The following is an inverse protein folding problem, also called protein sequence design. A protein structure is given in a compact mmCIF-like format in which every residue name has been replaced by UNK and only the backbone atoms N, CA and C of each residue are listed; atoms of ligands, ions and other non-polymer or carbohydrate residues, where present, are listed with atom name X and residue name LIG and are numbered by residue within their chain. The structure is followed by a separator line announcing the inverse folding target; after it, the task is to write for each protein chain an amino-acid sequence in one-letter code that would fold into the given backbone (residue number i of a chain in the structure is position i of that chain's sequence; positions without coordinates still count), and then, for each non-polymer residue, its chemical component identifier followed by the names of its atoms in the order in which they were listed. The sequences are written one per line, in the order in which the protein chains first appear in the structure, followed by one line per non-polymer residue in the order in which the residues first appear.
data_IF_091378295531
#
_entry.id   IF_091378295531
#
_cell.length_a   1.000
_cell.length_b   1.000
_cell.length_c   1.000
_cell.angle_alpha   90.00
_cell.angle_beta   90.00
_cell.angle_gamma   90.00
#
_symmetry.space_group_name_H-M   'P 1'
#
loop_
_entity.id
_entity.type
_entity.pdbx_description
1 polymer ?
#
# COMPACT_ATOMS: atom_id res chain seq x y z
N UNK A 1 1.14 14.83 -6.62
CA UNK A 1 0.96 13.72 -5.13
C UNK A 1 1.61 14.92 -4.27
N UNK A 2 2.98 14.25 -4.07
CA UNK A 2 3.75 14.81 -3.25
C UNK A 2 4.04 15.95 -2.88
N UNK A 3 3.45 17.14 -3.88
CA UNK A 3 3.09 18.76 -3.93
C UNK A 3 1.98 18.54 -3.08
N UNK A 4 0.99 17.97 -3.94
CA UNK A 4 -0.33 18.29 -2.76
C UNK A 4 -0.29 17.48 -1.59
N UNK A 5 0.88 16.92 -0.81
CA UNK A 5 0.75 16.57 0.52
C UNK A 5 1.13 17.72 0.93
N UNK A 6 2.78 17.84 0.56
CA UNK A 6 3.54 18.90 1.38
C UNK A 6 2.14 20.60 1.59
N UNK A 7 1.11 20.70 0.34
CA UNK A 7 0.47 21.57 0.75
C UNK A 7 -0.41 21.72 1.60
N UNK A 8 -0.89 20.23 1.60
CA UNK A 8 -1.80 19.87 2.60
C UNK A 8 -1.27 20.17 4.08
N UNK A 9 0.22 19.57 4.15
CA UNK A 9 0.80 19.74 5.95
C UNK A 9 1.17 21.16 5.80
N UNK A 10 1.62 22.28 4.80
CA UNK A 10 1.86 23.46 5.06
C UNK A 10 0.48 24.03 5.81
N UNK A 11 -0.75 24.47 5.33
CA UNK A 11 -2.02 24.56 5.71
C UNK A 11 -2.37 24.23 7.29
N UNK A 12 -1.33 22.93 7.69
CA UNK A 12 -1.56 22.82 9.03
C UNK A 12 -0.90 23.52 10.11
N UNK A 13 0.03 24.65 9.54
CA UNK A 13 1.07 25.47 9.78
C UNK A 13 2.25 24.56 10.33
N UNK A 14 2.29 23.05 9.13
CA UNK A 14 4.08 22.82 9.57
C UNK A 14 5.05 23.23 8.67
N UNK A 15 6.41 22.86 9.25
CA UNK A 15 7.46 23.89 8.99
C UNK A 15 7.58 23.06 8.23
N UNK A 16 8.57 23.67 6.56
CA UNK A 16 8.74 22.59 5.58
C UNK A 16 10.53 21.10 6.42
N UNK A 17 10.71 21.90 7.16
CA UNK A 17 11.85 20.68 7.96
C UNK A 17 10.63 19.60 8.40
N UNK A 18 9.75 20.08 9.18
CA UNK A 18 8.81 19.18 9.69
C UNK A 18 7.77 18.27 8.26
N UNK A 19 7.77 18.64 7.69
CA UNK A 19 7.31 18.12 6.58
C UNK A 19 8.09 16.88 5.78
N UNK A 20 10.01 17.47 5.67
CA UNK A 20 10.67 16.69 5.26
C UNK A 20 11.06 15.12 6.50
N UNK A 21 10.66 16.05 7.45
CA UNK A 21 10.95 14.54 8.52
C UNK A 21 9.94 13.54 8.68
N UNK A 22 8.74 14.22 8.30
CA UNK A 22 7.52 13.49 8.68
C UNK A 22 7.28 12.36 7.03
N UNK A 23 8.05 13.02 5.95
CA UNK A 23 8.04 11.97 4.77
C UNK A 23 9.27 11.21 5.27
N UNK A 24 10.56 11.52 5.93
CA UNK A 24 11.35 10.44 5.93
C UNK A 24 11.32 9.48 6.75
N UNK A 25 10.03 9.74 7.51
CA UNK A 25 10.12 8.99 9.21
C UNK A 25 9.25 7.38 8.20
N UNK A 26 8.53 7.70 7.34
CA UNK A 26 7.35 6.91 6.84
C UNK A 26 8.39 5.95 6.23
N UNK A 27 7.96 4.62 5.83
CA UNK A 27 7.95 3.64 5.35
C UNK A 27 8.15 3.81 3.84
N UNK A 28 9.23 3.64 3.47
CA UNK A 28 9.26 4.14 1.65
C UNK A 28 7.94 3.34 0.84
N UNK A 29 7.85 2.46 0.92
CA UNK A 29 6.63 1.61 0.00
C UNK A 29 5.48 2.29 0.29
N UNK A 30 5.35 2.83 2.13
CA UNK A 30 3.76 3.78 2.12
C UNK A 30 4.21 4.98 1.68
N UNK A 31 4.72 5.60 1.62
CA UNK A 31 4.94 6.93 0.92
C UNK A 31 4.81 6.71 -0.41
N UNK A 32 5.07 6.46 -0.90
CA UNK A 32 5.24 5.50 -2.52
C UNK A 32 3.91 5.56 -2.90
N UNK A 33 2.93 4.49 -2.20
CA UNK A 33 1.85 4.00 -2.14
C UNK A 33 0.86 5.60 -2.08
N UNK A 34 1.30 6.48 -1.10
CA UNK A 34 0.56 7.41 -0.88
C UNK A 34 0.62 8.77 -1.71
N UNK A 35 1.61 8.83 -2.35
CA UNK A 35 2.11 9.47 -3.36
C UNK A 35 1.31 9.29 -4.43
N UNK A 36 0.88 8.12 -4.66
CA UNK A 36 0.22 7.74 -6.10
C UNK A 36 -1.29 7.27 -5.73
N UNK A 37 -1.93 7.33 -5.00
CA UNK A 37 -2.83 8.00 -4.12
C UNK A 37 -3.53 9.03 -4.60
N UNK A 38 -3.00 9.92 -4.01
CA UNK A 38 -3.07 11.47 -3.90
C UNK A 38 -2.91 12.02 -5.67
N UNK A 39 -1.53 11.47 -6.58
CA UNK A 39 -2.02 12.07 -7.75
C UNK A 39 -3.24 11.91 -8.67
N UNK A 40 -4.02 11.48 -8.58
CA UNK A 40 -5.40 11.40 -8.84
C UNK A 40 -5.98 12.81 -8.57
N UNK A 41 -5.56 13.06 -7.42
CA UNK A 41 -6.93 14.29 -6.44
C UNK A 41 -5.71 15.14 -6.39
N UNK A 42 -4.61 15.58 -6.70
CA UNK A 42 -3.95 16.74 -7.46
C UNK A 42 -4.73 17.40 -8.33
N UNK A 43 -4.61 16.60 -9.32
CA UNK A 43 -5.33 16.76 -10.95
C UNK A 43 -6.90 16.89 -10.59
N UNK A 44 -7.44 16.58 -10.29
CA UNK A 44 -9.22 16.85 -9.44
C UNK A 44 -8.86 18.52 -8.82
N UNK A 45 -8.25 18.61 -7.71
CA UNK A 45 -8.04 20.20 -7.46
C UNK A 45 -7.63 20.87 -8.25
N UNK A 46 -6.71 20.86 -9.18
CA UNK A 46 -5.94 21.87 -10.09
C UNK A 46 -7.09 22.18 -11.39
N UNK A 47 -7.95 21.37 -11.91
CA UNK A 47 -8.57 21.46 -12.75
C UNK A 47 -10.33 22.04 -12.19
N UNK A 48 -10.33 21.69 -11.17
CA UNK A 48 -11.78 22.02 -10.48
C UNK A 48 -11.57 23.30 -9.72
N UNK A 49 -10.67 24.21 -9.59
CA UNK A 49 -9.96 24.57 -8.82
C UNK A 49 -10.33 24.95 -6.80
N UNK A 50 -10.23 23.72 -7.16
CA UNK A 50 -10.34 22.86 -5.53
C UNK A 50 -9.03 23.74 -4.42
N UNK A 51 -9.66 25.07 -3.46
CA UNK A 51 -8.55 24.94 -2.70
C UNK A 51 -8.30 24.42 -1.87
N UNK A 52 -7.09 24.39 -1.26
CA UNK A 52 -6.45 23.13 0.12
C UNK A 52 -7.08 23.44 0.89
N UNK A 53 -7.72 24.43 1.59
CA UNK A 53 -8.60 24.90 2.71
C UNK A 53 -10.05 24.13 2.46
N UNK A 54 -10.38 24.39 1.49
CA UNK A 54 -12.27 23.59 1.18
C UNK A 54 -11.67 22.11 1.24
N UNK A 55 -10.08 21.26 0.96
CA UNK A 55 -10.32 19.57 0.62
C UNK A 55 -10.28 19.56 2.35
N UNK A 56 -9.36 20.27 3.23
CA UNK A 56 -9.18 20.08 4.53
C UNK A 56 -10.40 20.60 5.59
N UNK A 57 -11.26 21.63 4.93
CA UNK A 57 -12.83 22.15 5.62
C UNK A 57 -13.52 20.82 6.17
N UNK A 58 -14.27 21.66 6.69
CA UNK A 58 -16.07 20.73 7.44
C UNK A 58 -16.10 18.94 7.02
N UNK A 59 -15.73 19.05 5.43
CA UNK A 59 -16.43 17.78 5.23
C UNK A 59 -15.33 17.34 4.13
N UNK A 60 -14.19 17.08 4.32
CA UNK A 60 -13.69 16.25 3.36
C UNK A 60 -13.63 15.06 2.72
N UNK A 61 -14.21 14.65 3.36
CA UNK A 61 -15.38 13.17 3.15
C UNK A 61 -16.33 13.30 1.74
N UNK A 62 -16.89 14.69 1.52
CA UNK A 62 -17.70 15.11 0.73
C UNK A 62 -16.84 15.30 -0.28
N UNK A 63 -15.71 16.00 -0.38
CA UNK A 63 -14.50 16.17 -1.41
C UNK A 63 -14.11 15.06 -1.86
N UNK A 64 -13.79 14.30 -1.45
CA UNK A 64 -12.97 12.99 -2.09
C UNK A 64 -14.24 12.00 -2.36
N UNK A 65 -15.24 12.03 -2.39
CA UNK A 65 -16.76 11.25 -2.92
C UNK A 65 -16.61 12.57 -4.58
N UNK A 66 -16.66 13.52 -4.39
CA UNK A 66 -16.52 14.31 -5.47
C UNK A 66 -15.33 14.06 -6.20
N UNK A 67 -14.27 14.14 -5.93
CA UNK A 67 -13.07 13.58 -6.87
C UNK A 67 -12.99 12.02 -6.86
N UNK A 68 -13.53 11.33 -6.45
CA UNK A 68 -13.57 10.05 -6.99
C UNK A 68 -14.52 9.73 -7.84
N UNK A 69 -15.86 10.58 -7.69
CA UNK A 69 -16.52 10.61 -8.75
C UNK A 69 -16.21 11.06 -10.17
N UNK A 70 -15.54 12.07 -9.79
CA UNK A 70 -14.62 12.93 -11.28
C UNK A 70 -13.86 11.92 -11.97
N UNK A 71 -13.33 11.33 -10.86
CA UNK A 71 -12.06 10.35 -11.58
C UNK A 71 -12.86 9.05 -12.61
N UNK A 72 -14.02 8.84 -12.06
CA UNK A 72 -15.10 7.91 -12.92
C UNK A 72 -15.15 7.72 -14.31
N UNK A 73 -15.81 9.18 -14.22
CA UNK A 73 -16.24 9.67 -15.66
C UNK A 73 -15.13 9.53 -16.57
N UNK A 74 -13.92 9.63 -16.24
CA UNK A 74 -12.19 9.31 -17.14
C UNK A 74 -11.98 8.79 -17.86
N UNK A 75 -12.99 7.84 -18.09
CA UNK A 75 -12.58 5.73 -18.59
C UNK A 75 -11.08 5.93 -19.12
N UNK A 76 -10.67 5.77 -17.82
CA UNK A 76 -9.20 5.56 -17.90
C UNK A 76 -9.16 3.83 -17.63
N UNK A 77 -7.74 2.83 -18.20
CA UNK A 77 -7.35 2.05 -17.84
C UNK A 77 -7.21 1.60 -16.24
N UNK A 78 -7.75 0.83 -15.77
CA UNK A 78 -7.07 0.27 -14.30
C UNK A 78 -7.66 1.09 -13.41
N UNK A 79 -9.20 1.44 -13.94
CA UNK A 79 -9.77 3.04 -13.06
C UNK A 79 -9.76 2.02 -11.62
N UNK A 80 -10.59 0.84 -11.76
CA UNK A 80 -11.06 0.17 -10.36
C UNK A 80 -9.73 0.52 -9.37
N UNK A 81 -8.71 0.06 -10.12
CA UNK A 81 -7.38 -0.02 -8.74
C UNK A 81 -7.08 1.54 -8.36
N UNK A 82 -7.39 2.35 -9.49
CA UNK A 82 -7.05 3.65 -8.91
C UNK A 82 -7.74 3.73 -7.94
N UNK A 83 -8.68 4.21 -7.81
CA UNK A 83 -10.33 4.34 -7.65
C UNK A 83 -9.60 3.91 -5.89
N UNK A 84 -10.01 2.48 -5.64
CA UNK A 84 -9.35 1.87 -4.29
C UNK A 84 -8.01 2.57 -3.93
N UNK A 85 -6.99 2.99 -4.76
CA UNK A 85 -5.73 3.53 -4.10
C UNK A 85 -5.92 4.76 -3.75
N UNK A 86 -6.59 5.53 -4.46
CA UNK A 86 -7.21 7.13 -4.27
C UNK A 86 -7.98 7.11 -3.06
N UNK A 87 -9.18 6.17 -2.52
CA UNK A 87 -9.93 6.29 -1.35
C UNK A 87 -8.58 6.33 -0.04
N UNK A 88 -8.23 4.95 -0.58
CA UNK A 88 -7.17 4.82 0.85
C UNK A 88 -6.24 5.76 0.85
N UNK A 89 -5.49 6.13 0.36
CA UNK A 89 -4.42 7.01 0.21
C UNK A 89 -4.84 8.43 0.92
N UNK A 90 -5.93 9.32 -0.12
CA UNK A 90 -5.99 10.47 0.32
C UNK A 90 -6.49 10.29 1.72
N UNK A 91 -7.87 9.39 1.68
CA UNK A 91 -8.64 9.23 3.41
C UNK A 91 -7.85 9.58 4.23
N UNK A 92 -6.50 8.37 4.40
CA UNK A 92 -5.80 8.47 5.55
C UNK A 92 -4.70 9.82 5.69
N UNK A 93 -4.42 10.58 4.38
CA UNK A 93 -3.96 11.93 4.26
C UNK A 93 -4.94 12.97 4.90
N UNK A 94 -6.04 12.84 3.96
CA UNK A 94 -6.99 13.83 4.55
C UNK A 94 -7.62 13.74 6.18
N UNK A 95 -7.63 12.19 6.81
CA UNK A 95 -7.90 12.01 7.95
C UNK A 95 -6.19 12.57 8.95
N UNK A 96 -5.05 12.65 8.38
CA UNK A 96 -4.26 13.18 9.40
C UNK A 96 -3.82 14.54 9.04
N UNK A 97 -4.90 15.39 8.11
CA UNK A 97 -4.40 17.28 8.20
C UNK A 97 -5.79 17.90 8.42
N UNK A 98 -7.00 17.14 8.67
CA UNK A 98 -7.98 17.55 8.46
C UNK A 98 -8.67 17.64 10.12
N UNK A 99 -9.75 18.31 10.37
CA UNK A 99 -10.35 18.25 11.20
C UNK A 99 -11.27 16.90 11.83
N UNK A 100 -11.34 16.42 10.62
CA UNK A 100 -12.16 15.09 10.45
C UNK A 100 -11.16 13.72 10.30
N UNK A 101 -11.25 13.06 11.61
CA UNK A 101 -10.78 11.60 11.71
C UNK A 101 -11.10 11.02 11.35
N UNK A 102 -10.98 10.27 10.56
CA UNK A 102 -11.14 8.60 9.41
C UNK A 102 -11.85 9.06 9.01
N UNK A 103 -11.56 9.90 7.75
CA UNK A 103 -11.91 10.19 6.25
C UNK A 103 -12.83 8.88 5.77
N UNK A 104 -11.87 7.96 5.87
CA UNK A 104 -12.34 6.93 5.17
C UNK A 104 -13.34 5.79 5.93
N UNK A 105 -13.62 6.04 7.06
CA UNK A 105 -14.82 5.02 7.56
C UNK A 105 -16.08 6.10 7.82
N UNK A 106 -16.19 7.23 7.14
CA UNK A 106 -17.20 8.34 7.30
C UNK A 106 -18.29 7.25 6.65
N UNK A 107 -19.52 7.57 7.11
CA UNK A 107 -20.56 6.76 6.31
C UNK A 107 -21.18 6.85 4.74
N UNK A 108 -20.85 8.01 4.20
CA UNK A 108 -20.64 8.79 2.97
C UNK A 108 -19.38 7.66 2.13
N UNK A 109 -18.69 7.61 2.40
CA UNK A 109 -17.28 7.09 1.72
C UNK A 109 -17.60 5.61 1.22
N UNK A 110 -18.04 5.15 3.03
CA UNK A 110 -18.63 3.12 3.07
C UNK A 110 -19.88 3.04 2.11
N UNK A 111 -20.54 3.89 1.61
CA UNK A 111 -21.64 4.22 0.95
C UNK A 111 -21.20 3.89 0.22
N UNK A 112 -20.67 4.70 -0.50
CA UNK A 112 -20.00 5.06 -2.13
C UNK A 112 -18.87 4.18 -2.61
N UNK A 113 -18.37 3.72 -1.54
CA UNK A 113 -17.49 2.35 -1.79
C UNK A 113 -18.12 0.84 -2.37
N UNK A 114 -19.26 0.96 -1.24
CA UNK A 114 -19.81 0.14 -1.30
C UNK A 114 -20.96 -0.17 -2.81
N UNK A 115 -21.09 0.76 -3.28
CA UNK A 115 -22.02 1.08 -4.69
C UNK A 115 -21.13 0.89 -5.55
N UNK A 116 -19.56 1.31 -5.80
CA UNK A 116 -18.87 1.16 -6.40
C UNK A 116 -17.70 0.18 -6.58
N UNK A 117 -17.72 -1.18 -5.04
CA UNK A 117 -17.22 -2.01 -5.14
C UNK A 117 -15.47 -1.68 -5.01
N UNK A 118 -15.56 -0.51 -4.49
CA UNK A 118 -13.93 -0.58 -3.86
C UNK A 118 -13.61 -0.79 -2.59
N UNK A 119 -14.33 -1.91 -1.94
CA UNK A 119 -13.59 -2.93 -0.81
C UNK A 119 -12.10 -3.36 -1.42
N UNK A 120 -11.35 -3.09 -0.77
CA UNK A 120 -10.29 -4.54 -0.95
C UNK A 120 -10.27 -5.57 -0.48
N UNK A 121 -10.87 -5.94 -1.62
CA UNK A 121 -10.77 -7.94 -1.71
C UNK A 121 -9.49 -8.26 -1.81
N UNK A 122 -8.98 -9.16 -0.79
CA UNK A 122 -7.49 -9.91 -0.51
C UNK A 122 -7.88 -10.70 -1.30
N UNK A 123 -7.88 -10.65 -3.27
CA UNK A 123 -7.73 -11.89 -3.34
C UNK A 123 -6.68 -12.65 -4.15
N UNK A 124 -6.16 -13.53 -3.91
CA UNK A 124 -4.69 -13.98 -3.78
C UNK A 124 -4.53 -14.01 -5.33
N UNK A 125 -3.26 -13.31 -5.40
CA UNK A 125 -2.72 -12.72 -7.15
C UNK A 125 -2.92 -14.50 -8.22
N UNK A 126 -1.95 -15.38 -7.11
CA UNK A 126 -2.25 -16.70 -7.21
C UNK A 126 -2.96 -17.63 -6.86
N UNK A 127 -4.35 -17.96 -8.11
CA UNK A 127 -5.28 -18.75 -7.50
C UNK A 127 -5.10 -20.47 -7.05
N UNK A 128 -3.49 -20.56 -7.78
CA UNK A 128 -3.26 -21.79 -7.43
C UNK A 128 -2.01 -22.07 -6.08
N UNK A 129 -2.39 -23.56 -5.66
CA UNK A 129 -1.36 -23.84 -4.79
C UNK A 129 0.18 -23.88 -5.38
N UNK A 130 0.67 -23.58 -4.75
CA UNK A 130 2.50 -23.80 -5.30
C UNK A 130 2.78 -25.00 -5.38
N UNK A 131 3.33 -25.23 -6.95
CA UNK A 131 3.08 -26.94 -7.45
C UNK A 131 4.98 -26.89 -7.04
N UNK A 132 4.95 -27.30 -5.52
CA UNK A 132 6.39 -27.53 -5.04
C UNK A 132 7.46 -28.63 -6.12
N UNK A 133 6.70 -29.55 -6.78
CA UNK A 133 7.69 -30.03 -7.56
C UNK A 133 8.25 -29.78 -8.40
N UNK A 134 7.61 -28.89 -8.85
CA UNK A 134 8.63 -27.91 -10.21
C UNK A 134 9.78 -27.52 -9.32
N UNK A 135 9.80 -26.75 -8.30
CA UNK A 135 10.94 -26.52 -7.31
C UNK A 135 12.19 -27.40 -7.79
N UNK A 136 11.51 -28.57 -6.68
CA UNK A 136 12.31 -29.85 -6.13
C UNK A 136 12.93 -30.17 -7.88
N UNK A 137 12.22 -29.87 -8.90
CA UNK A 137 12.96 -30.89 -10.02
C UNK A 137 14.05 -29.46 -10.49
N UNK A 138 13.65 -28.45 -10.16
CA UNK A 138 14.82 -27.43 -10.97
C UNK A 138 15.83 -27.88 -10.06
N UNK A 139 16.02 -27.79 -8.96
CA UNK A 139 16.96 -27.66 -7.72
C UNK A 139 17.69 -29.35 -7.68
N UNK A 140 17.23 -30.60 -8.02
CA UNK A 140 17.70 -31.49 -8.80
C UNK A 140 18.03 -31.68 -9.86
N UNK A 141 17.62 -30.72 -10.92
CA UNK A 141 18.70 -30.71 -12.31
C UNK A 141 19.88 -29.87 -12.37
N UNK A 142 19.49 -28.81 -11.63
CA UNK A 142 20.42 -27.31 -11.78
C UNK A 142 21.44 -27.97 -10.48
N UNK A 143 21.46 -28.54 -9.68
CA UNK A 143 22.38 -28.75 -8.49
C UNK A 143 23.52 -27.50 -8.21
N UNK A 144 22.74 -26.30 -7.43
CA UNK A 144 23.71 -25.24 -6.80
C UNK A 144 24.94 -25.73 -6.15
N UNK A 145 25.83 -24.91 -7.09
CA UNK A 145 27.52 -25.55 -6.43
C UNK A 145 27.99 -24.08 -5.76
N UNK A 146 27.74 -22.82 -6.33
CA UNK A 146 28.25 -21.85 -5.71
C UNK A 146 26.96 -21.35 -4.46
N UNK A 147 28.14 -20.58 -3.52
CA UNK A 147 27.80 -19.97 -2.55
C UNK A 147 26.36 -19.49 -2.39
N UNK A 148 26.33 -18.28 -3.55
CA UNK A 148 24.81 -17.20 -4.08
C UNK A 148 23.94 -18.33 -4.71
N UNK A 149 24.15 -19.40 -5.34
CA UNK A 149 22.74 -20.57 -6.02
C UNK A 149 22.42 -21.28 -4.54
N UNK A 150 23.25 -21.84 -3.55
CA UNK A 150 23.28 -22.45 -2.42
C UNK A 150 21.97 -21.53 -1.61
N UNK A 151 22.42 -20.10 -1.12
CA UNK A 151 21.61 -19.48 -0.71
C UNK A 151 20.31 -19.12 -0.73
N UNK A 152 20.10 -18.77 -2.27
CA UNK A 152 19.22 -18.32 -3.29
C UNK A 152 18.14 -19.92 -3.09
N UNK A 153 18.70 -20.95 -3.01
CA UNK A 153 18.07 -22.23 -2.76
C UNK A 153 17.49 -22.36 -1.72
N UNK A 154 18.25 -22.39 -0.42
CA UNK A 154 17.96 -22.07 0.94
C UNK A 154 16.44 -21.71 1.29
N UNK A 155 16.96 -19.91 0.64
CA UNK A 155 16.22 -19.21 1.02
C UNK A 155 14.52 -19.27 0.16
N UNK A 156 14.75 -19.68 -1.11
CA UNK A 156 13.70 -20.88 -1.73
C UNK A 156 12.50 -21.31 -0.96
N UNK A 157 13.44 -22.37 -0.48
CA UNK A 157 12.95 -23.27 0.47
C UNK A 157 12.21 -22.87 1.58
N UNK A 158 13.08 -21.78 2.67
CA UNK A 158 12.65 -21.05 3.35
C UNK A 158 11.27 -20.81 3.00
N UNK A 159 10.93 -19.80 1.95
CA UNK A 159 9.71 -19.39 1.47
C UNK A 159 8.72 -20.61 1.29
N UNK A 160 9.06 -20.88 0.59
CA UNK A 160 7.70 -22.15 0.22
C UNK A 160 7.19 -23.13 1.08
N UNK A 161 7.83 -23.65 2.48
CA UNK A 161 7.62 -24.06 3.03
C UNK A 161 6.90 -23.47 4.50
N UNK A 162 7.65 -22.32 4.71
CA UNK A 162 7.31 -21.54 5.88
C UNK A 162 6.03 -20.30 5.10
N UNK A 163 5.88 -20.12 4.17
CA UNK A 163 5.08 -19.06 3.64
C UNK A 163 5.96 -17.83 4.13
N UNK A 164 7.25 -17.36 4.68
CA UNK A 164 7.57 -16.52 5.09
C UNK A 164 7.71 -15.48 3.66
N UNK A 165 7.32 -13.90 3.98
CA UNK A 165 7.32 -12.74 3.56
C UNK A 165 8.54 -12.32 3.20
N UNK A 166 9.24 -11.45 2.21
CA UNK A 166 10.24 -11.14 1.65
C UNK A 166 11.37 -10.63 3.38
N UNK A 167 10.06 -9.97 3.88
CA UNK A 167 10.32 -9.04 4.75
C UNK A 167 10.65 -9.84 6.18
N UNK A 168 10.14 -10.69 6.46
CA UNK A 168 10.72 -11.68 7.50
C UNK A 168 12.08 -12.58 7.37
N UNK A 169 12.02 -12.98 5.49
CA UNK A 169 13.59 -13.06 5.16
C UNK A 169 14.90 -12.32 5.71
N UNK A 170 14.49 -10.90 5.06
CA UNK A 170 15.63 -10.44 5.41
C UNK A 170 15.82 -9.94 6.93
N UNK A 171 15.34 -10.17 7.95
CA UNK A 171 15.10 -10.29 9.23
C UNK A 171 15.46 -10.85 9.81
N UNK A 172 15.20 -12.75 9.44
CA UNK A 172 15.88 -13.78 10.13
C UNK A 172 17.27 -13.91 10.31
N UNK A 173 16.90 -14.11 11.39
CA UNK A 173 18.67 -14.76 12.48
C UNK A 173 19.05 -16.00 12.70
N UNK A 174 19.99 -16.47 12.26
CA UNK A 174 20.69 -18.25 12.61
C UNK A 174 20.34 -18.10 14.03
N UNK A 175 19.91 -17.17 15.04
CA UNK A 175 19.91 -17.19 16.80
C UNK A 175 18.18 -17.73 16.91
N UNK A 176 17.30 -17.48 15.59
CA UNK A 176 16.15 -17.81 15.84
C UNK A 176 15.89 -19.21 15.33
N UNK A 177 17.01 -19.39 14.53
CA UNK A 177 16.12 -21.26 14.44
C UNK A 177 16.16 -22.24 15.25
N UNK A 178 15.44 -22.84 15.99
CA UNK A 178 15.91 -23.80 16.71
C UNK A 178 15.40 -25.12 16.08
N UNK A 179 16.58 -26.06 16.60
CA UNK A 179 17.02 -27.28 16.15
C UNK A 179 16.05 -28.51 17.72
N UNK A 180 14.63 -28.68 17.42
CA UNK A 180 13.95 -29.61 18.54
C UNK A 180 14.70 -31.19 17.79
N UNK A 181 15.41 -31.93 18.31
CA UNK A 181 15.62 -33.57 18.55
C UNK A 181 14.41 -33.88 19.08
N UNK A 182 13.50 -34.34 18.14
CA UNK A 182 11.90 -35.19 18.40
C UNK A 182 12.90 -36.82 18.96
N UNK A 183 13.37 -36.58 19.89
CA UNK A 183 13.12 -38.21 20.74
C UNK A 183 12.56 -39.19 20.11
N UNK A 184 12.31 -39.61 19.30
CA UNK A 184 11.39 -41.09 18.65
C UNK A 184 11.77 -42.23 19.93
N UNK A 185 11.29 -42.23 21.03
CA UNK A 185 11.38 -43.38 22.09
C UNK A 185 10.70 -44.72 21.00
#
# INVERSE_FOLDING_TARGET
GEQLYRQLAESTNLSQIAIDTLIADQNIEIWKKRRAGLTPLAKYTEEKGISIKDLLGIKPDIELVYALSWYKSRDRPKLQKQMKNMKMHCGVVLSQFSHKNDVNNSLLIKTFSNSERLQIQSKPRYPTIWNLQILFNYINTHQPLTSEEIQQTALAMIVAFCAARMTELVQMKVSEIVQEQLSIT
#
